data_IF_341981211055
#
_entry.id   IF_341981211055
#
_cell.length_a   1.000
_cell.length_b   1.000
_cell.length_c   1.000
_cell.angle_alpha   90.00
_cell.angle_beta   90.00
_cell.angle_gamma   90.00
#
_symmetry.space_group_name_H-M   'P 1'
#
loop_
_entity.id
_entity.type
_entity.pdbx_description
1 polymer ?
#
# COMPACT_ATOMS: atom_id res chain seq x y z
N UNK A 1 -22.80 -0.31 -6.04
CA UNK A 1 -21.59 0.04 -4.94
C UNK A 1 -20.79 -1.06 -3.79
N UNK A 2 -21.55 -1.82 -3.87
CA UNK A 2 -20.65 -3.38 -2.89
C UNK A 2 -20.60 -4.50 -3.65
N UNK A 3 -20.22 -4.45 -4.87
CA UNK A 3 -19.69 -5.40 -5.65
C UNK A 3 -18.05 -5.98 -5.20
N UNK A 4 -18.01 -7.32 -5.04
CA UNK A 4 -16.82 -7.74 -4.41
C UNK A 4 -15.54 -7.15 -5.42
N UNK A 5 -15.77 -6.80 -6.47
CA UNK A 5 -15.05 -6.00 -7.58
C UNK A 5 -14.83 -4.77 -7.20
N UNK A 6 -15.34 -3.79 -6.99
CA UNK A 6 -15.62 -2.59 -6.77
C UNK A 6 -14.57 -2.38 -5.05
N UNK A 7 -15.04 -3.42 -4.86
CA UNK A 7 -14.63 -3.24 -3.07
C UNK A 7 -12.89 -3.38 -3.41
N UNK A 8 -12.50 -4.75 -4.29
CA UNK A 8 -10.73 -4.77 -4.71
C UNK A 8 -10.37 -3.78 -5.49
N UNK A 9 -11.00 -2.94 -6.26
CA UNK A 9 -10.54 -1.99 -6.85
C UNK A 9 -9.92 -0.73 -6.00
N UNK A 10 -11.20 -0.47 -5.09
CA UNK A 10 -10.85 0.40 -4.01
C UNK A 10 -9.55 0.49 -3.36
N UNK A 11 -9.59 -1.25 -2.74
CA UNK A 11 -8.61 -1.64 -1.64
C UNK A 11 -7.12 -1.34 -2.74
N UNK A 12 -7.13 -1.86 -3.75
CA UNK A 12 -5.97 -1.94 -4.75
C UNK A 12 -5.53 -0.43 -4.64
N UNK A 13 -6.35 0.88 -4.67
CA UNK A 13 -6.13 1.98 -5.17
C UNK A 13 -5.47 2.35 -4.13
N UNK A 14 -6.55 2.27 -2.79
CA UNK A 14 -6.03 2.62 -1.05
C UNK A 14 -4.70 2.35 -0.95
N UNK A 15 -4.03 0.56 -1.06
CA UNK A 15 -2.45 0.32 -1.23
C UNK A 15 -1.75 0.90 -2.25
N UNK A 16 -2.11 1.46 -3.47
CA UNK A 16 -1.54 2.52 -3.76
C UNK A 16 -0.71 3.61 -3.41
N UNK A 17 -2.23 4.25 -3.10
CA UNK A 17 -1.60 5.70 -2.30
C UNK A 17 -1.22 5.49 -0.85
N UNK A 18 -0.90 4.37 -0.33
CA UNK A 18 -0.04 4.08 0.62
C UNK A 18 1.11 3.42 0.46
N UNK A 19 1.46 2.72 -0.48
CA UNK A 19 2.93 2.67 -1.07
C UNK A 19 3.24 3.78 -1.51
N UNK A 20 2.74 5.45 -2.44
CA UNK A 20 3.24 6.45 -2.75
C UNK A 20 3.60 6.97 -1.21
N UNK A 21 2.90 7.02 -0.42
CA UNK A 21 2.97 7.88 0.98
C UNK A 21 4.69 7.48 1.39
N UNK A 22 4.95 5.93 1.57
CA UNK A 22 5.92 5.55 1.86
C UNK A 22 7.13 5.45 0.99
N UNK A 23 6.72 6.01 -0.56
CA UNK A 23 7.93 6.62 -1.20
C UNK A 23 8.48 7.95 -0.88
N UNK A 24 7.05 8.76 -0.50
CA UNK A 24 7.48 10.17 -0.56
C UNK A 24 8.01 11.06 0.94
N UNK A 25 7.65 9.59 1.90
CA UNK A 25 8.33 9.92 3.36
C UNK A 25 9.39 10.61 3.77
N UNK A 26 10.33 9.83 3.09
CA UNK A 26 11.69 10.27 2.82
C UNK A 26 11.91 11.55 2.97
N UNK A 27 11.54 12.08 1.60
CA UNK A 27 11.92 13.34 1.51
C UNK A 27 11.21 14.50 2.49
N UNK A 28 10.39 14.01 3.15
CA UNK A 28 9.66 15.08 4.22
C UNK A 28 10.29 15.25 5.92
N UNK A 29 10.19 13.58 6.09
CA UNK A 29 11.29 13.13 7.26
C UNK A 29 12.18 12.36 7.44
N UNK A 30 12.59 12.78 7.95
CA UNK A 30 14.09 11.91 7.96
C UNK A 30 13.78 10.52 8.82
N UNK A 31 14.04 9.68 8.66
CA UNK A 31 13.83 7.84 8.89
C UNK A 31 15.56 7.64 9.73
N UNK A 32 15.20 6.65 10.85
CA UNK A 32 13.71 6.22 11.16
C UNK A 32 13.16 7.26 12.39
N UNK A 33 11.54 6.93 11.77
CA UNK A 33 10.59 7.38 12.64
C UNK A 33 10.25 7.09 13.80
N UNK A 34 10.11 7.50 15.14
CA UNK A 34 9.70 6.89 15.75
C UNK A 34 7.99 7.20 16.29
N UNK A 35 7.39 6.18 16.10
CA UNK A 35 5.60 6.10 16.33
C UNK A 35 5.24 5.47 17.66
N UNK A 36 4.40 5.99 18.00
CA UNK A 36 3.47 5.46 19.73
C UNK A 36 4.16 3.74 19.35
N UNK A 37 3.70 2.82 18.17
CA UNK A 37 3.70 1.51 17.83
C UNK A 37 5.00 1.31 17.48
N UNK A 38 5.59 1.38 16.54
CA UNK A 38 6.47 1.23 16.32
C UNK A 38 7.87 2.02 15.56
N UNK A 39 9.50 1.62 15.51
CA UNK A 39 10.18 2.48 14.83
C UNK A 39 10.51 2.22 13.31
N UNK A 40 10.24 2.99 12.46
CA UNK A 40 9.66 3.06 10.80
C UNK A 40 11.18 3.33 10.51
N UNK A 41 12.17 2.34 10.49
CA UNK A 41 13.80 2.51 10.04
C UNK A 41 13.59 2.31 8.57
N UNK A 42 14.36 3.03 7.50
CA UNK A 42 14.79 2.57 5.84
C UNK A 42 14.20 1.39 5.88
N UNK A 43 15.08 0.37 6.28
CA UNK A 43 14.46 -1.21 5.97
C UNK A 43 12.93 -1.33 5.93
N UNK A 44 12.77 -1.19 7.51
CA UNK A 44 10.89 -1.26 7.26
C UNK A 44 10.01 -0.42 6.35
N UNK A 45 10.72 0.69 6.02
CA UNK A 45 9.87 1.94 5.15
C UNK A 45 9.92 0.77 3.93
N UNK A 46 11.16 0.48 3.65
CA UNK A 46 11.46 0.08 2.00
C UNK A 46 10.80 -1.35 1.83
N UNK A 47 10.64 -2.64 2.95
CA UNK A 47 9.64 -3.70 2.86
C UNK A 47 8.48 -3.25 2.55
N UNK A 48 7.75 -1.97 3.30
CA UNK A 48 6.23 -1.86 3.30
C UNK A 48 6.10 -1.31 2.14
N UNK A 49 7.04 -0.34 1.07
CA UNK A 49 6.60 -0.36 -0.53
C UNK A 49 6.51 -1.69 -1.39
N UNK A 50 7.50 -2.85 -1.53
CA UNK A 50 6.92 -3.72 -1.83
C UNK A 50 6.13 -4.79 -1.83
N UNK A 51 6.07 -4.76 -0.06
CA UNK A 51 4.61 -5.52 -0.01
C UNK A 51 3.13 -4.61 -0.17
N UNK A 52 3.50 -3.38 -0.23
CA UNK A 52 1.98 -2.69 -0.88
C UNK A 52 1.98 -2.87 -2.20
N UNK A 53 3.15 -2.54 -2.61
CA UNK A 53 3.06 -2.93 -4.45
C UNK A 53 2.55 -4.00 -4.68
N UNK A 54 2.71 -5.40 -3.80
CA UNK A 54 2.57 -6.36 -4.57
C UNK A 54 1.35 -7.02 -4.12
N UNK A 55 0.31 -6.26 -3.22
CA UNK A 55 -0.53 -6.03 -2.56
C UNK A 55 -1.64 -5.32 -3.43
N UNK A 56 -1.11 -4.47 -4.56
CA UNK A 56 -2.24 -3.91 -5.11
C UNK A 56 -2.49 -4.76 -6.66
N UNK A 57 -0.93 -5.56 -7.05
CA UNK A 57 -1.14 -5.94 -7.82
C UNK A 57 -1.58 -6.99 -8.09
N UNK A 58 -2.08 -8.11 -6.86
CA UNK A 58 -2.78 -9.37 -6.59
C UNK A 58 -4.13 -8.50 -6.75
N UNK A 59 -5.04 -7.77 -5.63
CA UNK A 59 -6.04 -7.23 -5.56
C UNK A 59 -6.51 -6.76 -6.84
N UNK A 60 -6.06 -6.56 -7.87
CA UNK A 60 -6.38 -6.13 -9.02
C UNK A 60 -6.30 -7.27 -9.93
N UNK A 61 -5.40 -7.88 -9.92
CA UNK A 61 -5.60 -9.69 -10.42
C UNK A 61 -6.77 -10.15 -10.51
N UNK A 62 -6.64 -10.22 -9.02
CA UNK A 62 -8.16 -11.08 -8.45
C UNK A 62 -9.56 -10.16 -8.76
N UNK A 63 -8.89 -8.66 -8.74
CA UNK A 63 -10.41 -8.28 -9.53
C UNK A 63 -10.99 -8.48 -10.87
N UNK A 64 -9.93 -8.40 -11.93
CA UNK A 64 -10.11 -8.71 -13.21
C UNK A 64 -10.37 -10.21 -12.94
N UNK A 65 -10.83 -10.97 -12.42
CA UNK A 65 -10.92 -12.63 -12.88
C UNK A 65 -12.94 -12.62 -12.06
N UNK A 66 -13.27 -11.25 -11.31
CA UNK A 66 -14.55 -11.11 -11.07
C UNK A 66 -15.45 -11.19 -12.19
N UNK A 67 -16.82 -11.70 -12.11
CA UNK A 67 -17.46 -10.10 -13.57
C UNK A 67 -18.00 -9.25 -13.36
N UNK A 68 -18.55 -8.52 -14.47
CA UNK A 68 -18.28 -7.07 -14.57
C UNK A 68 -19.60 -7.28 -13.25
#
# INVERSE_FOLDING_TARGET
>A
MFSLKNVLIFLAGASFFHTLSHIFLPYFVALPLETKVIYLTPALNFWAIIINAIITVFLLWWAKKLKP
#
